data_IF_372234934346
#
_entry.id   IF_372234934346
#
_cell.length_a   1.000
_cell.length_b   1.000
_cell.length_c   1.000
_cell.angle_alpha   90.00
_cell.angle_beta   90.00
_cell.angle_gamma   90.00
#
_symmetry.space_group_name_H-M   'P 1'
#
loop_
_entity.id
_entity.type
_entity.pdbx_description
1 polymer ?
#
# COMPACT_ATOMS: atom_id res chain seq x y z
N UNK A 1 8.49 -12.63 17.36
CA UNK A 1 8.34 -11.64 18.61
C UNK A 1 6.79 -10.85 18.47
N UNK A 2 6.68 -10.21 19.99
CA UNK A 2 5.24 -10.21 20.29
C UNK A 2 4.90 -8.60 19.28
N UNK A 3 5.35 -7.92 18.65
CA UNK A 3 5.49 -6.82 18.17
C UNK A 3 5.84 -7.04 16.82
N UNK A 4 5.07 -6.06 15.77
CA UNK A 4 5.29 -5.68 14.66
C UNK A 4 6.68 -5.35 14.13
N UNK A 5 7.35 -5.77 12.93
CA UNK A 5 8.50 -5.75 12.75
C UNK A 5 8.50 -4.75 11.57
N UNK A 6 9.19 -3.56 10.90
CA UNK A 6 9.03 -2.65 9.25
C UNK A 6 10.06 -3.05 9.12
N UNK A 7 10.74 -2.81 7.76
CA UNK A 7 11.69 -2.73 6.96
C UNK A 7 11.15 -2.20 5.46
N UNK A 8 12.27 -2.25 4.80
CA UNK A 8 12.76 -1.84 3.51
C UNK A 8 13.03 -3.55 2.99
N UNK A 9 12.52 -3.76 1.46
CA UNK A 9 13.38 -5.14 1.40
C UNK A 9 12.95 -4.57 -0.58
N UNK A 10 14.60 -5.21 -1.03
CA UNK A 10 14.47 -5.08 -2.99
C UNK A 10 13.92 -3.83 -3.32
N UNK A 11 14.52 -2.74 -3.08
CA UNK A 11 13.60 -1.24 -3.37
C UNK A 11 14.60 -0.98 -4.56
N UNK A 12 15.82 -0.92 -4.85
CA UNK A 12 16.74 -0.50 -5.24
C UNK A 12 17.64 -1.64 -6.07
N UNK A 13 18.34 -1.80 -7.42
CA UNK A 13 19.43 -2.56 -7.80
C UNK A 13 20.45 -2.93 -7.01
N UNK A 14 21.00 -1.21 -6.93
CA UNK A 14 22.40 -0.80 -6.15
C UNK A 14 22.42 -1.22 -4.98
N UNK A 15 21.44 -1.17 -4.68
CA UNK A 15 20.88 -1.44 -2.93
C UNK A 15 20.76 -2.74 -2.44
N UNK A 16 20.25 -3.98 -3.70
CA UNK A 16 19.78 -5.55 -3.55
C UNK A 16 21.73 -5.76 -3.94
N UNK A 17 22.43 -5.43 -4.81
CA UNK A 17 24.27 -5.42 -5.05
C UNK A 17 25.05 -5.56 -4.05
N UNK A 18 25.03 -4.07 -3.24
CA UNK A 18 25.28 -4.00 -2.27
C UNK A 18 24.85 -5.09 -0.75
N UNK A 19 23.63 -5.11 -0.63
CA UNK A 19 23.40 -6.08 0.44
C UNK A 19 24.20 -7.34 0.28
N UNK A 20 23.89 -7.49 -0.87
CA UNK A 20 24.74 -8.96 -1.35
C UNK A 20 25.95 -9.16 -1.09
N UNK A 21 26.89 -7.95 -1.36
CA UNK A 21 28.34 -7.81 -0.98
C UNK A 21 28.67 -7.94 0.46
N UNK A 22 27.49 -6.96 1.34
CA UNK A 22 27.85 -7.17 3.06
C UNK A 22 27.30 -8.87 3.52
N UNK A 23 26.33 -9.77 2.90
CA UNK A 23 25.86 -10.86 3.21
C UNK A 23 26.32 -12.05 1.70
N UNK A 24 27.24 -11.73 1.71
CA UNK A 24 27.28 -13.00 0.87
C UNK A 24 27.09 -14.71 0.97
N UNK A 25 26.74 -14.89 2.06
CA UNK A 25 26.19 -15.71 2.12
C UNK A 25 24.75 -16.21 2.56
N UNK A 26 23.77 -15.14 2.17
CA UNK A 26 22.72 -14.80 2.13
C UNK A 26 22.13 -15.49 0.44
N UNK A 27 21.26 -15.88 0.08
CA UNK A 27 20.68 -16.40 -0.96
C UNK A 27 20.08 -15.72 -2.03
N UNK A 28 19.59 -14.19 -1.35
CA UNK A 28 18.44 -13.15 -1.33
C UNK A 28 19.16 -12.01 -0.49
N UNK A 29 17.84 -10.85 -0.56
CA UNK A 29 18.11 -10.16 0.08
C UNK A 29 17.15 -10.58 1.31
N UNK A 30 15.74 -11.26 1.19
CA UNK A 30 15.00 -11.33 2.06
C UNK A 30 15.62 -12.37 3.11
N UNK A 31 16.86 -13.26 2.95
CA UNK A 31 17.12 -14.24 3.60
C UNK A 31 18.32 -13.42 4.59
N UNK A 32 18.19 -12.10 4.42
CA UNK A 32 19.07 -11.52 5.33
C UNK A 32 18.19 -11.11 6.48
N UNK A 33 17.23 -10.85 6.57
CA UNK A 33 16.25 -10.80 7.37
C UNK A 33 16.05 -12.00 8.42
N UNK A 34 15.82 -13.62 7.60
CA UNK A 34 15.37 -14.72 8.03
C UNK A 34 16.25 -15.28 9.28
N UNK A 35 18.12 -15.17 8.68
CA UNK A 35 18.93 -15.52 9.23
C UNK A 35 18.81 -14.72 10.62
N UNK A 36 18.59 -13.78 11.01
CA UNK A 36 18.11 -13.50 12.21
C UNK A 36 16.71 -13.14 12.80
N UNK A 37 15.61 -13.82 12.93
CA UNK A 37 14.44 -14.30 13.29
C UNK A 37 13.62 -13.30 13.05
N UNK A 38 14.15 -12.40 11.86
CA UNK A 38 12.94 -11.26 11.51
C UNK A 38 11.92 -11.77 10.14
N UNK A 39 12.21 -12.81 9.75
CA UNK A 39 11.08 -13.26 8.87
C UNK A 39 10.07 -13.68 9.60
N UNK A 40 8.89 -13.37 9.47
CA UNK A 40 7.60 -13.92 9.74
C UNK A 40 6.50 -13.27 9.31
N UNK A 41 4.91 -13.72 10.04
CA UNK A 41 3.68 -13.57 9.99
C UNK A 41 3.55 -11.68 10.56
N UNK A 42 4.72 -11.05 11.21
CA UNK A 42 4.27 -9.86 11.75
C UNK A 42 5.83 -9.00 11.20
N UNK A 43 6.08 -9.26 10.20
CA UNK A 43 7.15 -8.41 8.82
C UNK A 43 6.26 -7.63 7.90
N UNK A 44 6.53 -6.45 8.32
CA UNK A 44 6.30 -5.91 7.13
C UNK A 44 6.97 -5.06 6.15
N UNK A 45 7.59 -5.61 5.07
CA UNK A 45 8.48 -5.32 3.83
C UNK A 45 7.95 -4.27 2.84
N UNK A 46 8.89 -3.19 3.17
CA UNK A 46 8.47 -1.55 2.86
C UNK A 46 8.94 -2.34 0.85
N UNK A 47 8.30 -1.60 -0.25
CA UNK A 47 8.84 -1.40 -1.64
C UNK A 47 8.85 -2.92 -2.00
N UNK A 48 9.48 -3.62 -1.99
CA UNK A 48 9.21 -5.03 -2.30
C UNK A 48 9.74 -5.27 -4.15
N UNK A 49 9.85 -4.29 -4.84
CA UNK A 49 9.72 -4.10 -6.66
C UNK A 49 10.22 -5.36 -6.49
N UNK A 50 11.79 -5.62 -6.74
CA UNK A 50 12.78 -6.13 -7.26
C UNK A 50 13.18 -7.78 -6.81
N UNK A 51 12.07 -8.22 -6.21
CA UNK A 51 11.76 -9.49 -5.52
C UNK A 51 11.95 -10.96 -6.90
N UNK A 52 12.85 -11.82 -6.16
CA UNK A 52 12.95 -12.99 -6.42
C UNK A 52 11.82 -13.99 -6.45
N UNK A 53 11.35 -14.88 -6.97
CA UNK A 53 10.24 -16.03 -7.12
C UNK A 53 10.37 -16.53 -5.67
N UNK A 54 11.85 -16.65 -5.07
CA UNK A 54 11.87 -17.38 -3.93
C UNK A 54 10.87 -16.55 -2.43
N UNK A 55 11.89 -15.49 -2.91
CA UNK A 55 11.56 -14.20 -1.92
C UNK A 55 9.66 -14.22 -1.78
N UNK A 56 9.02 -13.60 -2.89
CA UNK A 56 7.50 -13.66 -3.23
C UNK A 56 7.16 -15.30 -2.18
N UNK A 57 7.51 -16.39 -2.52
CA UNK A 57 6.77 -17.43 -1.87
C UNK A 57 7.60 -17.71 -0.51
N UNK A 58 8.50 -17.43 -0.32
CA UNK A 58 8.98 -17.02 1.22
C UNK A 58 7.95 -16.40 2.23
N UNK A 59 7.56 -14.83 1.39
CA UNK A 59 6.58 -13.78 2.19
C UNK A 59 5.59 -14.79 2.32
N UNK A 60 5.08 -15.46 1.38
CA UNK A 60 3.43 -15.87 1.47
C UNK A 60 3.12 -17.33 2.28
N UNK A 61 4.07 -17.57 2.43
CA UNK A 61 3.92 -19.31 3.19
C UNK A 61 4.54 -19.09 4.80
N UNK A 62 4.78 -17.57 4.56
CA UNK A 62 4.86 -16.90 6.12
C UNK A 62 4.06 -16.39 6.83
N UNK A 63 3.31 -15.69 5.95
CA UNK A 63 2.11 -14.54 5.99
C UNK A 63 3.34 -13.45 6.45
N UNK A 64 3.98 -13.41 5.71
CA UNK A 64 4.27 -11.74 5.90
C UNK A 64 3.81 -10.79 4.60
N UNK A 65 3.86 -9.67 5.16
CA UNK A 65 2.91 -8.35 4.34
C UNK A 65 4.25 -7.56 3.43
N UNK A 66 3.92 -7.23 2.64
CA UNK A 66 4.02 -6.20 1.37
C UNK A 66 3.70 -4.91 1.63
N UNK A 67 4.07 -3.39 2.08
CA UNK A 67 3.85 -2.18 1.64
C UNK A 67 4.18 -1.53 0.58
N UNK A 68 3.01 -1.14 -0.28
CA UNK A 68 3.41 -0.60 -1.65
C UNK A 68 3.55 0.86 -1.39
N UNK A 69 5.02 1.31 -2.00
CA UNK A 69 4.81 2.94 -1.97
C UNK A 69 4.73 3.91 -2.74
N UNK A 70 4.07 3.56 -3.89
CA UNK A 70 3.90 3.96 -4.98
C UNK A 70 4.44 5.41 -5.52
N UNK A 71 4.22 6.55 -4.67
CA UNK A 71 4.51 8.11 -4.44
C UNK A 71 5.93 8.27 -4.26
N UNK A 72 6.45 7.05 -3.67
CA UNK A 72 7.95 6.95 -3.54
C UNK A 72 8.86 6.18 -4.39
N UNK A 73 8.39 5.46 -4.58
CA UNK A 73 8.66 4.56 -5.43
C UNK A 73 8.89 4.79 -6.76
N UNK A 74 8.04 5.83 -7.22
CA UNK A 74 8.22 6.62 -8.79
C UNK A 74 9.47 7.77 -8.17
N UNK A 75 8.56 8.45 -7.30
CA UNK A 75 9.67 9.80 -7.09
C UNK A 75 11.40 9.34 -7.17
N UNK A 76 11.88 8.26 -6.45
CA UNK A 76 13.32 8.29 -6.41
C UNK A 76 13.57 7.27 -7.48
N UNK A 77 12.61 6.59 -8.52
CA UNK A 77 12.97 5.53 -9.56
C UNK A 77 13.25 4.12 -9.34
N UNK A 78 12.68 3.59 -8.27
CA UNK A 78 12.78 2.20 -7.71
C UNK A 78 12.61 1.21 -8.77
N UNK A 79 11.37 1.65 -9.38
CA UNK A 79 10.80 0.75 -10.55
C UNK A 79 8.82 0.56 -10.45
N UNK A 80 8.39 -0.59 -10.87
CA UNK A 80 7.08 -0.56 -10.90
C UNK A 80 6.91 -1.94 -10.05
N UNK A 81 5.87 -1.37 -8.92
CA UNK A 81 5.51 -2.64 -8.33
C UNK A 81 4.60 -3.51 -8.88
N UNK A 82 4.93 -4.67 -8.51
CA UNK A 82 3.74 -6.30 -9.31
C UNK A 82 2.82 -6.69 -8.35
N UNK A 83 1.92 -5.62 -8.30
CA UNK A 83 0.92 -5.92 -7.43
C UNK A 83 -0.04 -7.37 -7.84
N UNK A 84 0.04 -7.43 -9.05
CA UNK A 84 -1.08 -8.66 -9.38
C UNK A 84 0.18 -9.99 -8.96
N UNK A 85 1.31 -9.64 -9.38
CA UNK A 85 1.97 -10.98 -8.70
C UNK A 85 2.15 -11.12 -7.85
N UNK A 86 2.22 -10.38 -6.72
CA UNK A 86 2.20 -10.48 -5.42
C UNK A 86 0.75 -10.95 -4.83
N UNK A 87 -0.15 -10.45 -5.81
CA UNK A 87 -1.39 -10.61 -4.97
C UNK A 87 -1.91 -12.47 -5.58
N UNK A 88 -1.67 -12.61 -6.49
CA UNK A 88 -1.96 -14.36 -7.39
C UNK A 88 -0.81 -15.23 -6.57
N UNK A 89 0.17 -14.73 -5.56
CA UNK A 89 1.17 -15.77 -4.65
C UNK A 89 0.74 -15.81 -3.49
N UNK A 90 -0.41 -14.67 -2.70
CA UNK A 90 -1.06 -14.56 -1.75
C UNK A 90 -0.56 -14.35 -0.82
N UNK A 91 0.41 -13.07 -1.21
CA UNK A 91 1.01 -12.43 -0.26
C UNK A 91 0.45 -11.21 0.20
N UNK A 92 0.22 -11.20 1.72
CA UNK A 92 -0.58 -9.80 2.25
C UNK A 92 -0.06 -8.38 1.84
N UNK A 93 -1.01 -7.35 1.55
CA UNK A 93 -0.34 -5.85 0.70
C UNK A 93 -1.03 -4.87 1.64
N UNK A 94 -0.57 -3.98 1.43
CA UNK A 94 -1.54 -2.15 2.20
C UNK A 94 -0.72 -1.55 1.58
N UNK A 95 -1.38 -0.24 1.54
CA UNK A 95 -0.26 0.70 0.73
C UNK A 95 0.18 1.92 2.04
N UNK A 96 1.80 2.77 1.47
CA UNK A 96 1.82 3.47 2.60
C UNK A 96 2.42 5.02 1.39
N UNK A 97 2.33 6.07 2.48
CA UNK A 97 2.96 7.32 1.56
C UNK A 97 4.54 7.31 1.41
N UNK A 98 5.04 6.62 2.48
CA UNK A 98 6.79 6.48 2.91
C UNK A 98 7.05 7.99 2.59
N UNK A 99 6.06 8.85 3.65
CA UNK A 99 6.84 10.60 3.05
C UNK A 99 8.29 10.81 3.64
N UNK A 100 8.76 11.21 2.86
CA UNK A 100 10.91 11.38 3.22
C UNK A 100 11.38 11.08 1.83
N UNK A 101 11.00 9.63 1.79
CA UNK A 101 11.39 8.86 0.18
C UNK A 101 9.99 9.67 -0.66
N UNK A 102 8.81 9.53 -0.40
CA UNK A 102 7.00 9.71 -1.16
C UNK A 102 7.01 11.39 -0.82
N UNK A 103 6.35 11.36 -2.07
CA UNK A 103 6.11 13.05 -2.36
C UNK A 103 5.10 13.96 -1.71
N UNK A 104 4.07 13.03 -1.04
CA UNK A 104 2.93 13.23 -0.64
C UNK A 104 2.32 12.74 0.48
N UNK A 105 2.11 13.37 1.87
CA UNK A 105 0.96 12.66 3.02
C UNK A 105 -0.29 12.43 2.47
N UNK A 106 -0.56 12.80 1.25
CA UNK A 106 -2.06 12.27 0.88
C UNK A 106 -2.35 10.54 0.47
N UNK A 107 -3.17 9.69 0.94
CA UNK A 107 -3.50 8.25 0.57
C UNK A 107 -4.43 8.62 -0.78
N UNK A 108 -5.39 9.51 -1.47
CA UNK A 108 -5.79 9.84 -2.53
C UNK A 108 -4.70 10.01 -3.61
N UNK A 109 -3.62 10.87 -3.08
CA UNK A 109 -2.59 10.81 -4.38
C UNK A 109 -1.68 9.58 -4.24
N UNK A 110 -1.72 8.70 -3.08
CA UNK A 110 -1.06 7.51 -2.97
C UNK A 110 -1.76 6.30 -3.77
N UNK A 111 -3.05 6.54 -3.87
CA UNK A 111 -4.34 5.22 -4.44
C UNK A 111 -4.12 5.58 -6.03
N UNK A 112 -3.64 7.21 -6.36
CA UNK A 112 -4.06 7.40 -7.83
C UNK A 112 -2.78 6.93 -8.78
N UNK A 113 -1.68 7.36 -7.55
CA UNK A 113 0.07 6.56 -8.15
C UNK A 113 -0.47 5.28 -8.27
N UNK A 114 -0.76 4.36 -7.11
CA UNK A 114 -1.00 2.70 -7.78
C UNK A 114 -1.75 2.27 -9.14
N UNK A 115 -2.74 3.28 -8.94
CA UNK A 115 -3.36 2.75 -9.95
C UNK A 115 -2.49 3.25 -11.12
N UNK A 116 -1.67 4.09 -11.30
CA UNK A 116 -0.49 4.73 -12.58
C UNK A 116 -0.19 3.75 -12.98
N UNK A 117 1.02 3.03 -11.61
CA UNK A 117 1.96 1.83 -11.80
C UNK A 117 1.04 0.60 -12.63
N UNK A 118 0.00 0.17 -11.66
CA UNK A 118 -0.58 -0.94 -12.18
C UNK A 118 -1.19 -0.70 -13.82
N UNK A 119 -1.46 0.52 -14.36
CA UNK A 119 -1.69 0.86 -15.58
C UNK A 119 -0.42 0.52 -16.73
N UNK A 120 0.83 1.07 -16.24
CA UNK A 120 2.16 0.46 -16.59
C UNK A 120 2.79 -0.34 -17.11
N UNK A 121 1.97 -1.81 -15.74
CA UNK A 121 2.24 -2.73 -15.77
C UNK A 121 1.06 -3.55 -16.70
N UNK A 122 0.26 -2.95 -17.51
CA UNK A 122 -0.63 -3.49 -17.58
C UNK A 122 -2.28 -4.02 -17.42
N UNK A 123 -1.94 -3.43 -15.88
CA UNK A 123 -2.68 -4.04 -14.78
C UNK A 123 -3.91 -2.72 -14.44
N UNK A 124 -5.33 -3.66 -14.92
CA UNK A 124 -6.14 -2.48 -14.55
C UNK A 124 -7.01 -2.54 -12.97
N UNK A 125 -7.05 -1.59 -12.20
CA UNK A 125 -7.21 -1.70 -11.07
C UNK A 125 -8.65 -1.07 -10.86
N UNK A 126 -9.54 -2.01 -10.21
CA UNK A 126 -11.09 -1.13 -9.90
C UNK A 126 -10.64 -0.11 -8.61
N UNK A 127 -11.90 0.74 -8.51
CA UNK A 127 -11.87 2.00 -7.34
C UNK A 127 -12.31 1.19 -6.23
N UNK A 128 -12.69 0.43 -6.40
CA UNK A 128 -12.70 -0.47 -4.92
C UNK A 128 -11.51 -1.12 -3.68
N UNK A 129 -10.66 -1.60 -4.96
CA UNK A 129 -9.24 -2.33 -4.78
C UNK A 129 -8.38 -1.58 -4.56
N UNK A 130 -8.62 -0.09 -4.57
CA UNK A 130 -7.45 0.83 -4.32
C UNK A 130 -8.13 1.53 -2.34
N UNK A 131 -9.76 1.11 -2.76
CA UNK A 131 -9.91 1.15 -1.19
C UNK A 131 -9.44 0.37 -0.64
N UNK A 132 -9.77 -0.87 -1.14
CA UNK A 132 -9.45 -1.57 0.05
C UNK A 132 -7.92 -2.14 0.24
N UNK A 133 -6.88 -1.36 -0.42
CA UNK A 133 -5.58 -1.61 0.17
C UNK A 133 -4.87 -0.33 0.50
N UNK A 134 -5.64 1.02 0.43
CA UNK A 134 -5.51 1.95 1.63
C UNK A 134 -6.74 1.60 3.46
N UNK A 135 -7.38 0.78 3.07
CA UNK A 135 -7.89 0.32 3.99
C UNK A 135 -7.65 -0.65 5.59
N UNK A 136 -8.80 -1.79 4.83
CA UNK A 136 -8.99 -3.12 5.23
C UNK A 136 -7.96 -3.77 4.93
N UNK A 137 -7.21 -3.92 3.52
CA UNK A 137 -5.85 -3.91 3.28
C UNK A 137 -4.85 -4.30 4.07
N UNK A 138 -4.48 -2.45 4.05
CA UNK A 138 -3.24 -2.15 5.20
C UNK A 138 -3.60 -2.84 6.13
N UNK A 139 -4.95 -2.49 6.79
CA UNK A 139 -5.50 -2.92 8.44
C UNK A 139 -5.10 -4.36 8.69
N UNK A 140 -5.64 -5.30 7.18
CA UNK A 140 -5.01 -6.96 7.44
C UNK A 140 -3.56 -6.78 7.58
N UNK A 141 -2.56 -6.39 7.03
CA UNK A 141 -1.39 -6.16 6.95
C UNK A 141 -0.56 -5.85 8.50
N UNK A 142 -1.23 -4.75 9.43
CA UNK A 142 -1.12 -4.50 10.59
C UNK A 142 -1.47 -5.90 11.42
N UNK A 143 -2.55 -6.50 11.24
CA UNK A 143 -2.94 -7.34 11.94
C UNK A 143 -4.30 -6.60 12.72
N UNK A 144 -4.95 -5.65 12.17
CA UNK A 144 -6.20 -4.95 12.76
C UNK A 144 -7.05 -4.93 12.14
N UNK A 145 -7.12 -6.39 11.27
CA UNK A 145 -8.04 -6.89 10.66
C UNK A 145 -9.76 -7.06 11.64
N UNK A 146 -10.86 -6.82 11.26
CA UNK A 146 -11.61 -6.84 12.44
C UNK A 146 -11.82 -5.59 13.45
N UNK A 147 -10.38 -4.99 13.49
CA UNK A 147 -10.75 -3.68 14.30
C UNK A 147 -10.75 -2.34 13.83
N UNK A 148 -10.03 -2.00 12.74
CA UNK A 148 -10.35 -0.90 11.80
C UNK A 148 -9.96 -1.38 10.63
N UNK A 149 -10.51 -0.01 9.60
CA UNK A 149 -10.17 -0.67 7.76
C UNK A 149 -11.65 -0.67 7.00
N UNK A 150 -12.75 -0.63 8.33
CA UNK A 150 -13.71 -0.94 7.92
C UNK A 150 -14.87 -0.52 8.68
N UNK A 151 -16.24 -0.32 7.71
CA UNK A 151 -17.48 0.14 8.82
C UNK A 151 -18.13 -0.84 9.19
N UNK A 152 -17.92 -1.80 9.68
CA UNK A 152 -18.55 -2.97 9.98
C UNK A 152 -19.10 -2.89 11.54
N UNK A 153 -20.66 -3.11 11.96
CA UNK A 153 -20.46 -3.22 13.84
C UNK A 153 -19.55 -3.91 14.14
N UNK A 154 -19.06 -3.29 15.45
CA UNK A 154 -17.79 -3.77 16.33
C UNK A 154 -16.55 -2.98 15.85
N UNK A 155 -16.45 -2.66 15.13
CA UNK A 155 -14.85 -1.77 14.48
C UNK A 155 -14.72 -0.38 15.29
N UNK A 156 -13.94 -0.37 15.39
CA UNK A 156 -13.25 1.48 15.78
C UNK A 156 -14.10 2.08 14.99
N UNK A 157 -14.56 3.33 15.53
CA UNK A 157 -14.68 4.38 14.53
C UNK A 157 -13.71 5.34 14.33
N UNK A 158 -12.68 4.69 13.62
CA UNK A 158 -12.00 5.08 12.61
C UNK A 158 -12.76 5.84 11.05
N UNK A 159 -12.93 6.82 10.92
CA UNK A 159 -13.83 7.26 10.11
C UNK A 159 -12.78 8.64 9.44
N UNK A 160 -12.89 8.35 8.04
CA UNK A 160 -12.74 9.66 6.76
C UNK A 160 -14.09 9.88 6.19
N UNK A 161 -14.23 11.39 6.02
CA UNK A 161 -15.36 11.60 5.47
C UNK A 161 -14.56 12.09 4.29
N UNK A 162 -15.39 12.17 3.05
CA UNK A 162 -14.52 12.44 1.72
C UNK A 162 -15.72 12.93 0.92
N UNK A 163 -15.51 14.25 0.57
CA UNK A 163 -16.07 15.33 -0.37
C UNK A 163 -15.64 15.04 -1.39
N UNK A 164 -16.59 14.36 -2.54
CA UNK A 164 -16.93 13.89 -3.89
C UNK A 164 -16.93 15.16 -5.04
N UNK A 165 -17.06 15.69 -4.20
CA UNK A 165 -17.40 17.67 -5.03
C UNK A 165 -16.51 18.67 -4.63
N UNK A 166 -14.85 18.23 -4.08
CA UNK A 166 -14.27 18.91 -3.53
C UNK A 166 -13.59 20.00 -4.14
N UNK A 167 -13.55 20.25 -5.64
CA UNK A 167 -13.22 20.99 -6.69
C UNK A 167 -14.00 20.80 -7.98
N UNK A 168 -14.65 21.86 -8.53
CA UNK A 168 -15.29 21.96 -9.69
C UNK A 168 -14.82 20.77 -10.89
N UNK A 169 -13.91 20.60 -11.17
CA UNK A 169 -13.40 19.48 -12.35
C UNK A 169 -13.27 18.10 -11.60
N UNK A 170 -13.88 17.71 -10.26
CA UNK A 170 -14.50 16.49 -9.55
C UNK A 170 -15.57 16.61 -9.55
N UNK A 171 -16.33 17.45 -9.40
CA UNK A 171 -17.95 18.07 -8.84
C UNK A 171 -18.52 17.77 -10.62
N UNK A 172 -18.00 17.90 -11.30
CA UNK A 172 -18.77 17.93 -13.13
C UNK A 172 -18.34 16.54 -13.58
N UNK A 173 -17.46 15.49 -12.96
CA UNK A 173 -17.18 13.77 -13.10
C UNK A 173 -17.76 13.70 -12.00
N UNK A 174 -18.59 13.67 -11.08
CA UNK A 174 -19.12 13.05 -9.70
C UNK A 174 -20.99 13.38 -10.49
N UNK A 175 -21.18 14.67 -11.22
CA UNK A 175 -22.37 15.08 -11.89
C UNK A 175 -22.80 14.07 -12.65
N UNK A 176 -21.72 13.69 -13.86
CA UNK A 176 -21.94 12.54 -14.56
C UNK A 176 -21.65 11.41 -14.70
N UNK A 177 -21.62 10.72 -13.27
CA UNK A 177 -21.03 9.01 -12.82
C UNK A 177 -22.72 8.44 -12.68
N UNK A 178 -22.60 7.04 -13.14
CA UNK A 178 -23.84 6.70 -12.91
C UNK A 178 -23.91 5.30 -12.15
N UNK A 179 -22.38 5.52 -10.92
CA UNK A 179 -22.41 4.27 -9.67
C UNK A 179 -21.80 5.06 -8.95
N UNK A 180 -21.63 4.48 -7.58
CA UNK A 180 -20.78 4.83 -6.54
C UNK A 180 -19.01 5.28 -6.56
N UNK A 181 -18.82 3.91 -7.56
CA UNK A 181 -17.48 4.17 -8.13
C UNK A 181 -17.05 4.88 -9.57
N UNK A 182 -17.83 5.18 -10.13
CA UNK A 182 -17.58 6.10 -11.14
C UNK A 182 -17.89 7.43 -10.09
N UNK A 183 -18.61 7.70 -9.35
CA UNK A 183 -18.42 8.80 -8.25
C UNK A 183 -17.18 9.03 -7.60
N UNK A 184 -16.36 8.04 -6.58
CA UNK A 184 -15.62 7.79 -6.64
C UNK A 184 -14.08 8.23 -6.84
N UNK A 185 -13.87 7.52 -8.45
CA UNK A 185 -12.59 7.44 -9.12
C UNK A 185 -12.14 9.06 -9.06
N UNK A 186 -13.05 10.35 -9.95
CA UNK A 186 -12.15 11.10 -10.22
C UNK A 186 -11.64 11.49 -8.49
N UNK A 187 -12.34 11.56 -7.79
CA UNK A 187 -11.80 11.78 -6.23
C UNK A 187 -10.59 11.41 -5.58
N UNK A 188 -10.15 9.89 -6.59
CA UNK A 188 -9.21 9.37 -6.01
C UNK A 188 -8.00 9.83 -6.65
N UNK A 189 -8.33 10.26 -8.19
CA UNK A 189 -7.28 10.53 -9.13
C UNK A 189 -6.63 11.81 -8.85
N UNK A 190 -8.03 12.87 -8.70
CA UNK A 190 -7.59 14.29 -8.50
C UNK A 190 -7.77 15.09 -6.82
N UNK A 191 -8.30 13.96 -6.36
CA UNK A 191 -8.52 14.36 -5.11
C UNK A 191 -6.79 14.93 -3.97
N UNK A 192 -6.76 16.09 -2.93
CA UNK A 192 -6.28 15.81 -2.45
C UNK A 192 -6.56 16.30 -0.89
N UNK A 193 -5.69 17.05 -0.25
CA UNK A 193 -6.64 17.05 0.97
C UNK A 193 -7.88 18.25 1.45
N UNK A 194 -8.41 19.16 0.67
CA UNK A 194 -9.44 19.74 0.18
C UNK A 194 -10.91 18.37 -0.10
N UNK A 195 -10.47 17.36 -0.22
CA UNK A 195 -11.60 16.53 -0.42
C UNK A 195 -11.64 15.70 1.07
N UNK A 196 -10.38 16.16 2.13
CA UNK A 196 -10.88 15.49 3.36
C UNK A 196 -11.46 16.46 4.26
N UNK A 197 -13.04 15.88 4.66
CA UNK A 197 -13.62 16.95 5.19
C UNK A 197 -13.92 17.20 6.95
N UNK A 198 -13.68 15.54 7.45
CA UNK A 198 -13.42 15.19 8.69
C UNK A 198 -12.91 14.03 8.84
N UNK A 199 -11.93 13.54 10.09
CA UNK A 199 -11.62 12.76 10.10
C UNK A 199 -11.93 12.50 11.72
N UNK A 200 -12.03 11.04 11.99
CA UNK A 200 -12.46 11.16 13.34
C UNK A 200 -11.75 9.32 13.79
N UNK A 201 -10.94 9.71 14.86
CA UNK A 201 -10.15 8.58 15.35
C UNK A 201 -10.73 8.01 16.68
N UNK A 202 -11.07 6.51 16.75
CA UNK A 202 -11.69 5.79 18.26
C UNK A 202 -13.28 6.46 18.40
N UNK A 203 -13.55 7.39 17.38
CA UNK A 203 -15.16 7.97 17.39
C UNK A 203 -15.22 9.26 18.09
N UNK A 204 -13.64 9.81 17.78
CA UNK A 204 -13.63 11.43 18.35
C UNK A 204 -13.18 11.78 17.00
N UNK A 205 -13.86 13.03 16.97
CA UNK A 205 -13.43 14.55 15.24
C UNK A 205 -11.74 14.89 15.87
N UNK A 206 -10.87 14.94 15.31
CA UNK A 206 -9.59 14.99 15.31
C UNK A 206 -9.59 16.57 14.02
#
# INVERSE_FOLDING_TARGET
PDCLMQTHLSEQTEEITWVRSLFPEARDYLETYAQFGLLGARGLYGHAIHLEQREIRQLAEVGASVVHCPTSNTFIGSGLFDLMGLTQAGVSMGLATDIGGGSNFSMLRTMAAAYEVAQLRGQALHPAQLMWLASEGSAKALHLSGTIGHLGAGAEADLCIIDLSSTDAIAQRHDHANDFWESLFPTVMMGDDRAIRQVWVAGVPV
#
